data_IF_982263570531
#
_entry.id   IF_982263570531
#
_cell.length_a   1.000
_cell.length_b   1.000
_cell.length_c   1.000
_cell.angle_alpha   90.00
_cell.angle_beta   90.00
_cell.angle_gamma   90.00
#
_symmetry.space_group_name_H-M   'P 1'
#
loop_
_entity.id
_entity.type
_entity.pdbx_description
1 polymer ?
#
# COMPACT_ATOMS: atom_id res chain seq x y z
N UNK A 1 11.14 -25.31 37.80
CA UNK A 1 9.61 -25.80 37.51
C UNK A 1 9.86 -24.14 36.64
N UNK A 2 9.71 -24.20 35.45
CA UNK A 2 9.72 -22.77 34.39
C UNK A 2 8.07 -22.53 33.76
N UNK A 3 7.02 -22.27 34.27
CA UNK A 3 5.75 -21.57 34.05
C UNK A 3 6.13 -21.20 32.68
N UNK A 4 5.85 -22.03 31.56
CA UNK A 4 5.49 -21.43 30.21
C UNK A 4 4.37 -20.49 30.38
N UNK A 5 4.04 -19.30 30.14
CA UNK A 5 2.70 -18.43 30.02
C UNK A 5 2.92 -18.87 28.52
N UNK A 6 2.09 -19.75 27.46
CA UNK A 6 1.72 -19.73 26.19
C UNK A 6 0.93 -18.60 26.39
N UNK A 7 0.95 -17.60 25.11
CA UNK A 7 0.50 -16.29 25.14
C UNK A 7 -0.67 -16.49 24.06
N UNK A 8 -1.64 -16.55 24.95
CA UNK A 8 -3.30 -16.59 24.10
C UNK A 8 -3.81 -15.86 22.78
N UNK A 9 -3.80 -16.47 21.75
CA UNK A 9 -4.00 -15.84 20.66
C UNK A 9 -5.80 -15.60 20.83
N UNK A 10 -5.69 -13.67 20.70
CA UNK A 10 -7.07 -13.30 20.47
C UNK A 10 -7.76 -14.05 20.02
N UNK A 11 -9.15 -14.09 20.21
CA UNK A 11 -10.43 -15.01 19.67
C UNK A 11 -10.60 -14.55 17.79
N UNK A 12 -9.96 -13.53 17.38
CA UNK A 12 -10.53 -12.81 16.52
C UNK A 12 -9.50 -13.57 15.19
N UNK A 13 -9.26 -14.88 15.27
CA UNK A 13 -8.21 -15.40 14.41
C UNK A 13 -8.71 -16.47 13.60
N UNK A 14 -10.00 -16.45 13.40
CA UNK A 14 -11.01 -17.62 12.80
C UNK A 14 -10.85 -16.80 11.16
N UNK A 15 -9.95 -17.60 10.14
CA UNK A 15 -10.16 -17.61 8.67
C UNK A 15 -11.37 -18.75 8.06
N UNK A 16 -12.61 -18.11 7.71
CA UNK A 16 -13.93 -18.77 7.55
C UNK A 16 -14.73 -18.23 6.10
N UNK A 17 -13.18 -17.49 5.41
CA UNK A 17 -13.89 -17.23 3.75
C UNK A 17 -11.89 -17.09 3.49
N UNK A 18 -12.06 -16.79 2.13
CA UNK A 18 -10.64 -16.96 1.34
C UNK A 18 -10.25 -15.35 1.10
N UNK A 19 -11.67 -14.94 0.70
CA UNK A 19 -11.64 -13.37 0.30
C UNK A 19 -11.18 -12.10 1.60
N UNK A 20 -11.54 -12.85 2.95
CA UNK A 20 -11.41 -11.86 4.02
C UNK A 20 -12.91 -11.10 4.70
N UNK A 21 -14.05 -11.64 3.46
CA UNK A 21 -15.79 -11.88 4.40
C UNK A 21 -15.31 -12.78 5.47
N UNK A 22 -16.29 -12.10 6.24
CA UNK A 22 -16.69 -12.87 7.59
C UNK A 22 -17.59 -13.99 7.28
N UNK A 23 -17.57 -15.23 7.10
CA UNK A 23 -18.93 -16.11 6.40
C UNK A 23 -19.43 -16.35 7.60
N UNK A 24 -18.72 -16.42 8.87
CA UNK A 24 -19.66 -17.71 9.96
C UNK A 24 -20.74 -16.21 10.38
N UNK A 25 -20.33 -14.89 10.33
CA UNK A 25 -21.85 -13.80 10.97
C UNK A 25 -22.40 -13.54 9.76
N UNK A 26 -22.52 -14.58 8.23
CA UNK A 26 -23.14 -13.40 7.28
C UNK A 26 -24.94 -14.09 7.19
N UNK A 27 -25.35 -13.10 7.07
CA UNK A 27 -27.19 -13.33 6.91
C UNK A 27 -27.35 -13.98 5.85
N UNK A 28 -26.25 -14.02 4.80
CA UNK A 28 -26.62 -15.19 3.62
C UNK A 28 -27.01 -16.73 4.13
N UNK A 29 -26.20 -17.13 5.20
CA UNK A 29 -26.08 -18.80 5.84
C UNK A 29 -27.71 -18.61 6.06
N UNK A 30 -28.49 -17.83 6.85
CA UNK A 30 -29.83 -18.00 7.26
C UNK A 30 -30.71 -17.97 6.56
N UNK A 31 -30.66 -16.61 5.81
CA UNK A 31 -31.58 -16.51 4.50
C UNK A 31 -32.13 -16.93 3.57
N UNK A 32 -30.53 -17.79 2.69
CA UNK A 32 -30.35 -18.35 1.20
C UNK A 32 -29.56 -20.00 1.59
N UNK A 33 -29.45 -20.26 3.13
CA UNK A 33 -28.82 -21.53 3.35
C UNK A 33 -27.40 -21.68 2.82
N UNK A 34 -27.06 -20.35 3.02
CA UNK A 34 -25.55 -20.77 2.10
C UNK A 34 -24.64 -22.06 3.35
N UNK A 35 -23.51 -22.49 2.38
CA UNK A 35 -23.03 -23.23 3.68
C UNK A 35 -21.42 -22.38 3.98
N UNK A 36 -21.30 -21.06 3.21
CA UNK A 36 -20.36 -20.71 3.40
C UNK A 36 -18.64 -21.18 2.49
N UNK A 37 -18.03 -19.95 2.40
CA UNK A 37 -16.54 -19.80 1.35
C UNK A 37 -16.03 -21.55 1.45
N UNK A 38 -15.36 -21.84 2.93
CA UNK A 38 -14.83 -22.74 3.15
C UNK A 38 -15.12 -24.47 2.99
N UNK A 39 -16.52 -24.12 3.55
CA UNK A 39 -16.97 -25.53 3.71
C UNK A 39 -17.64 -25.74 1.99
N UNK A 40 -18.05 -24.91 1.37
CA UNK A 40 -18.60 -25.07 -0.29
C UNK A 40 -17.36 -25.13 -0.79
N UNK A 41 -16.42 -25.42 -0.28
CA UNK A 41 -15.08 -25.49 -1.22
C UNK A 41 -15.32 -23.96 -2.62
N UNK A 42 -15.38 -22.93 -2.11
CA UNK A 42 -15.85 -21.81 -2.95
C UNK A 42 -16.87 -21.56 -3.83
N UNK A 43 -18.06 -22.29 -3.46
CA UNK A 43 -19.43 -22.76 -4.52
C UNK A 43 -20.65 -22.14 -2.52
N UNK A 44 -20.38 -20.73 -2.57
CA UNK A 44 -21.42 -20.05 -1.66
C UNK A 44 -22.92 -19.93 -2.39
N UNK A 45 -23.91 -19.61 -2.00
CA UNK A 45 -25.09 -19.24 -2.49
C UNK A 45 -25.09 -19.09 -4.00
N UNK A 46 -24.56 -18.09 -4.68
CA UNK A 46 -24.04 -17.32 -5.21
C UNK A 46 -23.47 -18.30 -6.40
N UNK A 47 -23.15 -19.58 -5.94
CA UNK A 47 -22.52 -20.30 -6.94
C UNK A 47 -20.62 -20.36 -6.89
N UNK A 48 -19.85 -20.19 -7.70
CA UNK A 48 -18.61 -20.80 -8.02
C UNK A 48 -18.02 -19.18 -7.97
N UNK A 49 -16.95 -19.23 -6.79
CA UNK A 49 -16.34 -17.68 -6.46
C UNK A 49 -15.24 -17.52 -7.21
N UNK A 50 -14.74 -16.63 -7.56
CA UNK A 50 -13.06 -16.62 -8.36
C UNK A 50 -12.08 -16.29 -7.98
N UNK A 51 -12.74 -15.39 -6.45
CA UNK A 51 -11.29 -15.33 -5.52
C UNK A 51 -11.34 -16.64 -4.95
N UNK A 52 -12.05 -17.49 -4.60
CA UNK A 52 -11.96 -19.20 -3.79
C UNK A 52 -11.14 -20.14 -5.06
N UNK A 53 -11.49 -19.87 -6.40
CA UNK A 53 -11.04 -20.81 -7.17
C UNK A 53 -9.45 -20.28 -7.20
N UNK A 54 -9.28 -18.75 -7.74
CA UNK A 54 -7.45 -18.26 -7.56
C UNK A 54 -6.55 -19.15 -6.40
N UNK A 55 -7.63 -19.01 -5.27
CA UNK A 55 -6.97 -19.22 -3.81
C UNK A 55 -6.47 -20.71 -3.93
N UNK A 56 -7.46 -21.57 -4.21
CA UNK A 56 -7.19 -22.85 -4.69
C UNK A 56 -6.44 -23.55 -5.48
N UNK A 57 -6.02 -22.85 -7.01
CA UNK A 57 -5.24 -23.21 -7.90
C UNK A 57 -3.82 -22.83 -7.19
N UNK A 58 -3.90 -21.83 -6.32
CA UNK A 58 -2.80 -21.16 -6.10
C UNK A 58 -2.41 -21.97 -4.87
N UNK A 59 -2.61 -23.03 -4.03
CA UNK A 59 -2.90 -23.44 -3.16
C UNK A 59 -2.38 -22.59 -1.37
N UNK A 60 -3.50 -21.74 -1.69
CA UNK A 60 -3.26 -21.00 -0.72
C UNK A 60 -4.63 -20.67 -0.14
N UNK A 61 -4.82 -20.65 1.23
CA UNK A 61 -5.47 -20.71 2.21
C UNK A 61 -6.54 -19.76 2.33
N UNK A 62 -6.23 -18.51 2.02
CA UNK A 62 -6.55 -17.01 1.83
C UNK A 62 -5.82 -16.46 0.83
N UNK A 63 -6.32 -15.10 0.38
CA UNK A 63 -5.69 -13.85 -0.20
C UNK A 63 -4.58 -12.88 0.30
N UNK A 64 -4.88 -13.48 2.03
CA UNK A 64 -4.00 -12.90 2.82
C UNK A 64 -2.29 -13.98 2.92
N UNK A 65 -2.12 -14.78 2.07
CA UNK A 65 -1.05 -15.39 1.91
C UNK A 65 -0.39 -14.92 0.43
N UNK A 66 -0.90 -14.59 0.05
CA UNK A 66 -0.24 -14.30 -1.72
C UNK A 66 1.09 -12.94 -1.70
N UNK A 67 1.88 -12.85 -2.51
CA UNK A 67 2.64 -11.61 -2.15
C UNK A 67 2.19 -10.53 -2.72
N UNK A 68 1.18 -9.98 -3.12
CA UNK A 68 0.62 -9.30 -3.02
C UNK A 68 -0.62 -8.94 -2.37
N UNK A 69 -1.27 -7.76 -1.65
CA UNK A 69 -2.28 -7.75 -0.44
C UNK A 69 -2.74 -6.16 -1.12
N UNK A 70 -4.22 -6.37 -1.75
CA UNK A 70 -4.69 -6.74 -2.89
C UNK A 70 -3.82 -6.87 -4.01
N UNK A 71 -3.83 -8.03 -4.73
CA UNK A 71 -4.09 -8.23 -6.03
C UNK A 71 -5.10 -7.28 -7.28
N UNK A 72 -4.87 -7.67 -8.41
CA UNK A 72 -5.67 -6.76 -8.96
C UNK A 72 -7.31 -7.22 -8.70
N UNK A 73 -7.35 -8.02 -8.88
CA UNK A 73 -8.72 -9.32 -8.59
C UNK A 73 -9.38 -9.17 -7.11
N UNK A 74 -8.51 -8.93 -6.24
CA UNK A 74 -9.62 -8.63 -4.94
C UNK A 74 -9.54 -7.32 -4.56
N UNK A 75 -9.14 -6.53 -5.31
CA UNK A 75 -8.73 -5.10 -5.54
C UNK A 75 -10.17 -4.81 -6.07
N UNK A 76 -10.41 -4.91 -7.16
CA UNK A 76 -11.87 -5.00 -8.03
C UNK A 76 -12.66 -5.04 -7.23
N UNK A 77 -12.89 -6.26 -6.45
CA UNK A 77 -14.14 -6.81 -5.72
C UNK A 77 -13.91 -5.65 -4.40
N UNK A 78 -12.94 -5.44 -3.91
CA UNK A 78 -13.03 -4.98 -2.56
C UNK A 78 -13.27 -3.16 -2.74
N UNK A 79 -12.55 -2.56 -3.81
CA UNK A 79 -12.84 -1.08 -4.04
C UNK A 79 -13.76 -0.72 -4.98
N UNK A 80 -13.60 -1.66 -6.18
CA UNK A 80 -14.48 -1.14 -7.52
C UNK A 80 -15.71 -1.48 -7.73
N UNK A 81 -16.23 -2.79 -7.16
CA UNK A 81 -17.33 -2.98 -7.56
C UNK A 81 -18.84 -2.76 -6.24
N UNK A 82 -19.49 -1.91 -7.14
CA UNK A 82 -20.69 -0.97 -6.78
C UNK A 82 -21.54 -1.84 -5.99
N UNK A 83 -21.89 -2.92 -6.54
CA UNK A 83 -22.75 -3.86 -5.98
C UNK A 83 -22.64 -4.40 -4.52
N UNK A 84 -21.25 -5.72 -4.75
CA UNK A 84 -20.65 -6.73 -4.07
C UNK A 84 -19.64 -5.94 -3.28
N UNK A 85 -19.27 -5.07 -3.69
CA UNK A 85 -17.98 -4.66 -3.35
C UNK A 85 -18.49 -3.90 -1.60
N UNK A 86 -17.10 -3.51 -0.71
CA UNK A 86 -16.78 -3.11 0.54
C UNK A 86 -17.74 -2.04 1.00
N UNK A 87 -18.43 -1.85 2.16
CA UNK A 87 -18.95 -0.56 2.92
C UNK A 87 -18.62 -0.64 4.20
N UNK A 88 -17.54 0.27 4.10
CA UNK A 88 -16.17 0.92 3.01
C UNK A 88 -15.61 0.16 2.21
N UNK A 89 -15.04 0.75 1.36
CA UNK A 89 -13.96 -0.06 0.23
C UNK A 89 -12.75 -0.24 0.97
N UNK A 90 -12.38 -1.42 0.81
CA UNK A 90 -11.02 -2.38 1.41
C UNK A 90 -11.27 -2.91 2.76
N UNK A 91 -12.50 -3.05 3.23
CA UNK A 91 -12.81 -4.36 4.40
C UNK A 91 -11.98 -5.77 4.40
N UNK A 92 -12.78 -6.21 3.85
CA UNK A 92 -11.88 -7.64 2.90
C UNK A 92 -10.48 -7.82 2.97
N UNK A 93 -10.61 -6.32 2.38
CA UNK A 93 -8.55 -6.55 2.41
C UNK A 93 -7.94 -6.27 3.56
N UNK A 94 -8.66 -5.49 4.69
CA UNK A 94 -8.21 -5.06 5.88
C UNK A 94 -8.29 -6.56 6.74
N UNK A 95 -9.06 -7.42 6.28
CA UNK A 95 -9.17 -8.23 7.01
C UNK A 95 -7.51 -9.44 6.58
N UNK A 96 -7.82 -9.91 5.14
CA UNK A 96 -6.73 -10.24 4.33
C UNK A 96 -5.61 -9.79 5.01
N UNK A 97 -5.20 -8.53 5.61
CA UNK A 97 -3.85 -8.34 5.96
C UNK A 97 -3.62 -8.68 7.74
N UNK A 98 -4.61 -8.35 8.43
CA UNK A 98 -4.94 -8.93 9.54
C UNK A 98 -4.25 -10.55 9.44
N UNK A 99 -4.64 -10.93 9.17
CA UNK A 99 -4.39 -12.65 8.81
C UNK A 99 -3.13 -12.77 8.30
N UNK A 100 -2.77 -11.81 6.97
CA UNK A 100 -1.02 -11.72 6.55
C UNK A 100 -0.16 -11.68 7.73
N UNK A 101 -0.29 -10.00 8.83
CA UNK A 101 0.26 -9.91 9.42
C UNK A 101 0.57 -10.94 10.35
N UNK A 102 -0.39 -11.83 11.11
CA UNK A 102 -0.63 -12.70 11.85
C UNK A 102 0.03 -13.89 12.03
N UNK A 103 0.06 -13.70 10.64
CA UNK A 103 1.07 -15.17 9.82
C UNK A 103 2.76 -14.90 9.73
N UNK A 104 3.07 -13.57 10.22
CA UNK A 104 4.65 -13.02 9.73
C UNK A 104 4.67 -12.26 8.65
N UNK A 105 3.74 -12.39 7.41
CA UNK A 105 3.93 -11.83 5.97
C UNK A 105 3.45 -9.92 6.28
N UNK A 106 4.29 -9.44 6.63
CA UNK A 106 3.97 -8.00 6.79
C UNK A 106 4.32 -7.48 5.45
N UNK A 107 2.78 -7.14 4.87
CA UNK A 107 2.62 -6.81 3.28
C UNK A 107 3.31 -5.58 2.69
N UNK A 108 3.35 -4.50 3.21
CA UNK A 108 4.02 -3.51 3.33
C UNK A 108 5.01 -2.76 4.22
N UNK A 109 6.24 -2.87 4.38
CA UNK A 109 7.28 -2.45 4.95
C UNK A 109 7.99 -1.55 4.44
N UNK A 110 7.79 -0.91 3.30
CA UNK A 110 8.75 -0.37 2.25
C UNK A 110 8.16 1.27 2.40
N UNK A 111 7.57 1.90 3.65
CA UNK A 111 7.31 2.95 3.69
C UNK A 111 7.98 3.59 4.61
N UNK A 112 8.71 5.31 3.86
CA UNK A 112 9.74 6.15 5.01
C UNK A 112 9.07 7.21 4.90
N UNK A 113 8.54 7.51 6.08
CA UNK A 113 7.83 8.77 6.74
C UNK A 113 9.06 9.94 7.14
N UNK A 114 9.27 10.94 6.42
CA UNK A 114 10.19 11.72 7.10
C UNK A 114 9.99 13.63 6.96
N UNK A 115 10.57 14.47 8.23
CA UNK A 115 10.12 15.49 8.31
C UNK A 115 10.87 16.62 7.25
N UNK A 116 11.89 15.98 6.96
CA UNK A 116 12.56 16.89 5.79
C UNK A 116 14.04 16.45 5.10
N UNK A 117 13.51 15.33 4.62
CA UNK A 117 14.37 14.61 3.59
C UNK A 117 15.43 13.44 3.82
N UNK A 118 16.12 13.61 3.43
CA UNK A 118 17.70 12.67 4.04
C UNK A 118 18.64 13.57 4.67
N UNK A 119 18.60 14.43 4.66
CA UNK A 119 19.86 15.35 5.10
C UNK A 119 19.75 16.64 6.04
N UNK A 120 20.16 16.78 6.73
CA UNK A 120 20.24 17.92 7.54
C UNK A 120 20.52 19.45 7.17
N UNK A 121 20.43 20.27 7.53
CA UNK A 121 20.50 21.71 6.92
C UNK A 121 21.82 22.84 6.44
N UNK A 122 23.16 21.28 7.05
CA UNK A 122 23.82 21.70 6.92
C UNK A 122 24.34 20.45 5.75
N UNK A 123 23.67 19.86 4.96
CA UNK A 123 23.86 18.82 3.53
C UNK A 123 24.53 17.48 4.24
N UNK A 124 24.23 17.21 5.89
CA UNK A 124 25.24 16.23 6.08
C UNK A 124 23.65 15.04 6.54
N UNK A 125 24.56 14.10 5.53
CA UNK A 125 23.35 12.49 4.92
C UNK A 125 22.90 12.21 6.45
N UNK A 126 21.88 12.02 6.90
CA UNK A 126 20.97 11.16 8.15
C UNK A 126 21.41 9.43 7.56
N UNK A 127 22.45 9.42 7.94
CA UNK A 127 22.67 7.61 7.75
C UNK A 127 21.99 6.67 8.06
N UNK A 128 20.88 6.80 9.32
CA UNK A 128 19.82 5.91 9.37
C UNK A 128 18.36 5.84 8.34
N UNK A 129 18.16 6.72 8.16
CA UNK A 129 17.29 7.22 6.62
C UNK A 129 17.74 6.85 5.82
N UNK A 130 19.10 7.18 5.16
CA UNK A 130 19.43 7.03 3.64
C UNK A 130 19.69 4.84 4.04
N UNK A 131 20.27 4.51 4.76
CA UNK A 131 20.54 3.42 4.92
C UNK A 131 19.00 2.19 5.08
N UNK A 132 18.01 2.85 5.66
CA UNK A 132 16.49 2.48 5.60
C UNK A 132 15.94 2.46 4.59
N UNK A 133 16.18 3.28 3.19
CA UNK A 133 15.61 3.60 1.99
C UNK A 133 16.71 2.67 1.37
N UNK A 134 17.82 2.54 0.83
CA UNK A 134 18.55 1.62 0.75
C UNK A 134 18.02 -0.03 0.80
N UNK A 135 17.70 -0.42 1.96
CA UNK A 135 17.27 -1.81 2.54
C UNK A 135 15.90 -1.63 2.13
N UNK A 136 15.16 -1.20 1.97
CA UNK A 136 14.12 -0.86 1.07
C UNK A 136 13.63 -1.40 -0.31
N UNK A 137 14.82 -0.93 -1.15
CA UNK A 137 14.85 -1.70 -2.55
C UNK A 137 15.26 -2.72 -2.62
N UNK A 138 14.82 -3.35 -3.71
CA UNK A 138 15.04 -4.65 -4.18
C UNK A 138 16.49 -5.16 -5.27
N UNK A 139 16.55 -3.95 -6.06
CA UNK A 139 17.64 -3.80 -6.64
C UNK A 139 18.58 -2.90 -6.28
N UNK A 140 19.66 -2.51 -7.06
CA UNK A 140 20.93 -2.15 -6.93
C UNK A 140 20.70 -0.25 -6.97
N UNK A 141 20.72 0.59 -6.17
CA UNK A 141 20.01 1.84 -6.27
C UNK A 141 20.24 2.82 -7.96
N UNK A 142 21.31 2.65 -8.20
CA UNK A 142 21.60 3.01 -9.18
C UNK A 142 20.51 2.53 -10.67
N UNK A 143 20.11 1.45 -10.59
CA UNK A 143 18.67 1.17 -11.31
C UNK A 143 17.01 1.30 -10.91
N UNK A 144 17.42 1.83 -9.65
CA UNK A 144 15.57 2.01 -9.26
C UNK A 144 15.03 3.23 -9.79
N UNK A 145 14.04 3.55 -9.94
CA UNK A 145 13.50 4.12 -11.29
C UNK A 145 12.28 5.08 -9.78
N UNK A 146 12.51 5.98 -9.97
CA UNK A 146 11.30 6.84 -8.74
C UNK A 146 10.66 8.01 -9.72
N UNK A 147 8.64 7.74 -9.16
CA UNK A 147 8.18 8.46 -9.49
C UNK A 147 8.31 9.94 -8.80
N UNK A 148 8.77 10.78 -8.99
CA UNK A 148 9.10 12.36 -7.96
C UNK A 148 7.91 13.12 -7.84
N UNK A 149 6.85 13.24 -7.08
CA UNK A 149 5.88 13.82 -6.85
C UNK A 149 6.22 15.74 -6.33
N UNK A 150 6.58 16.85 -7.28
CA UNK A 150 7.00 18.01 -6.24
C UNK A 150 5.49 18.56 -6.06
N UNK A 151 4.63 18.32 -6.19
CA UNK A 151 3.13 19.17 -6.36
C UNK A 151 2.78 20.04 -4.87
N UNK A 152 3.57 19.56 -3.94
CA UNK A 152 3.12 20.09 -2.83
C UNK A 152 4.35 21.63 -2.56
N UNK A 153 5.12 21.86 -3.72
CA UNK A 153 6.10 23.10 -3.13
C UNK A 153 5.04 24.22 -4.45
N UNK A 154 4.50 24.51 -4.20
CA UNK A 154 3.92 25.91 -4.78
C UNK A 154 5.02 27.23 -4.39
N UNK A 155 5.36 27.64 -3.64
CA UNK A 155 6.13 28.76 -3.72
C UNK A 155 7.56 28.15 -4.10
N UNK A 156 7.92 29.22 -4.12
CA UNK A 156 9.79 29.13 -4.38
C UNK A 156 10.74 28.34 -3.62
N UNK A 157 10.55 28.65 -2.27
CA UNK A 157 11.10 28.34 -0.84
C UNK A 157 10.54 26.54 -0.87
N UNK A 158 9.76 26.33 -1.43
CA UNK A 158 9.56 25.02 -1.25
C UNK A 158 9.72 24.28 -2.35
N UNK A 159 10.16 24.82 -3.79
CA UNK A 159 10.62 24.32 -4.59
C UNK A 159 12.08 24.40 -4.56
N UNK A 160 12.33 25.30 -3.77
CA UNK A 160 14.16 24.74 -3.53
C UNK A 160 14.02 23.51 -2.80
N UNK A 161 13.74 23.53 -1.70
CA UNK A 161 13.48 22.34 -0.78
C UNK A 161 13.06 20.87 -1.61
N UNK A 162 12.02 21.25 -2.56
CA UNK A 162 12.23 19.99 -3.16
C UNK A 162 13.11 19.74 -4.62
N UNK A 163 13.91 20.60 -5.06
CA UNK A 163 15.26 20.13 -5.63
C UNK A 163 16.66 19.98 -4.73
N UNK A 164 16.05 20.06 -3.72
CA UNK A 164 17.08 19.75 -2.60
C UNK A 164 16.55 18.14 -2.54
N UNK A 165 15.42 18.05 -2.36
CA UNK A 165 15.32 16.29 -2.04
C UNK A 165 15.59 15.28 -3.04
N UNK A 166 15.58 16.58 -4.54
CA UNK A 166 16.30 15.57 -5.64
C UNK A 166 17.67 14.92 -6.16
N UNK A 167 18.34 16.33 -5.21
CA UNK A 167 19.70 16.01 -5.32
C UNK A 167 20.35 15.29 -3.68
N UNK A 168 19.37 15.14 -2.91
CA UNK A 168 19.75 13.47 -1.90
C UNK A 168 19.17 12.50 -2.85
N UNK A 169 18.55 11.91 -3.43
CA UNK A 169 18.37 11.10 -3.92
C UNK A 169 19.54 10.65 -5.09
N UNK A 170 20.01 11.87 -5.95
CA UNK A 170 21.49 11.78 -6.56
C UNK A 170 22.75 11.16 -5.79
N UNK A 171 22.49 11.63 -4.75
CA UNK A 171 23.28 12.02 -3.21
C UNK A 171 23.98 10.50 -3.04
N UNK A 172 22.33 9.58 -2.88
CA UNK A 172 22.41 8.73 -2.51
C UNK A 172 22.68 7.34 -3.43
N UNK A 173 22.57 7.90 -4.79
CA UNK A 173 23.06 6.89 -5.75
C UNK A 173 21.94 6.58 -6.99
N UNK A 174 20.85 7.54 -6.39
CA UNK A 174 19.66 6.83 -8.03
C UNK A 174 20.50 8.07 -9.22
N UNK A 175 19.98 7.19 -10.43
CA UNK A 175 20.61 8.02 -11.42
C UNK A 175 19.79 9.06 -11.91
N UNK A 176 20.01 9.97 -12.37
CA UNK A 176 19.69 11.28 -12.60
C UNK A 176 18.49 10.58 -13.95
N UNK A 177 18.74 10.17 -14.93
CA UNK A 177 17.56 9.62 -15.82
C UNK A 177 16.63 8.89 -15.35
N UNK A 178 16.83 8.17 -14.49
CA UNK A 178 15.82 7.30 -13.45
C UNK A 178 14.16 8.00 -12.30
N UNK A 179 15.16 9.33 -12.30
CA UNK A 179 13.96 10.14 -11.58
C UNK A 179 12.90 11.08 -12.88
N UNK A 180 11.76 10.76 -12.48
CA UNK A 180 10.66 11.42 -13.30
C UNK A 180 9.51 11.90 -12.96
N UNK A 181 9.77 13.61 -12.81
CA UNK A 181 8.35 14.56 -12.09
C UNK A 181 7.29 14.07 -13.20
N UNK A 182 6.31 13.79 -11.65
CA UNK A 182 5.20 13.84 -12.24
C UNK A 182 4.01 15.29 -11.03
N UNK A 183 3.35 16.01 -11.95
CA UNK A 183 2.75 16.69 -11.15
C UNK A 183 1.65 16.30 -10.63
N UNK A 184 0.89 15.08 -10.75
CA UNK A 184 -0.66 15.00 -10.58
C UNK A 184 -1.57 15.93 -11.38
N UNK A 185 -1.10 15.53 -12.59
CA UNK A 185 -2.10 16.19 -14.00
C UNK A 185 -3.07 15.10 -14.14
N UNK A 186 -2.95 14.03 -14.16
CA UNK A 186 -3.95 12.99 -14.40
C UNK A 186 -3.86 12.03 -15.41
N UNK A 187 -2.32 12.30 -15.88
CA UNK A 187 -1.69 11.51 -17.44
C UNK A 187 -1.12 10.05 -17.03
N UNK A 188 -1.01 9.94 -15.87
CA UNK A 188 -0.30 8.74 -15.50
C UNK A 188 -1.52 7.54 -14.99
N UNK A 189 -1.39 6.64 -16.12
CA UNK A 189 -1.49 5.16 -16.09
C UNK A 189 -1.14 4.50 -14.48
N UNK A 190 -2.31 3.82 -13.88
CA UNK A 190 -1.63 2.43 -13.30
C UNK A 190 -1.03 1.60 -13.37
N UNK A 191 -0.71 1.24 -14.68
CA UNK A 191 0.53 0.53 -15.39
C UNK A 191 1.42 1.68 -15.63
N UNK A 192 1.58 2.33 -16.17
CA UNK A 192 2.88 3.40 -15.89
C UNK A 192 3.63 3.61 -14.63
N UNK A 193 2.23 3.40 -13.92
CA UNK A 193 2.48 3.91 -12.50
C UNK A 193 3.49 2.69 -11.97
N UNK A 194 2.90 1.64 -12.33
CA UNK A 194 3.84 0.27 -11.79
C UNK A 194 5.15 -0.11 -12.38
N UNK A 195 5.72 0.71 -13.31
CA UNK A 195 7.23 0.47 -13.50
C UNK A 195 7.97 1.41 -12.63
N UNK A 196 7.62 2.35 -11.64
CA UNK A 196 8.46 2.76 -10.75
C UNK A 196 8.84 2.20 -9.46
N UNK A 197 9.57 2.03 -8.95
CA UNK A 197 10.17 0.95 -7.05
C UNK A 197 9.64 2.39 -6.51
N UNK A 198 10.00 3.44 -6.53
CA UNK A 198 9.74 4.31 -5.60
C UNK A 198 8.98 5.53 -6.30
N UNK A 199 7.74 6.14 -5.06
CA UNK A 199 6.61 7.43 -5.14
C UNK A 199 7.37 7.81 -4.33
N UNK A 200 7.99 9.12 -5.09
CA UNK A 200 8.51 10.16 -3.13
C UNK A 200 7.50 11.39 -3.41
N UNK A 201 7.35 11.67 -2.32
CA UNK A 201 6.33 13.12 -2.27
C UNK A 201 7.02 14.34 -1.80
N UNK A 202 7.67 15.34 -2.15
CA UNK A 202 8.23 16.18 -1.39
C UNK A 202 7.46 16.82 -0.28
N UNK A 203 7.96 17.81 0.87
CA UNK A 203 7.34 18.56 1.24
C UNK A 203 6.94 19.93 0.65
N UNK A 204 5.61 20.56 1.58
CA UNK A 204 4.67 21.84 0.89
C UNK A 204 3.56 21.94 1.60
N UNK A 205 2.98 22.64 0.61
CA UNK A 205 1.11 22.91 0.77
C UNK A 205 0.73 21.46 0.64
N UNK A 206 0.58 21.06 2.11
CA UNK A 206 -0.58 19.46 2.45
C UNK A 206 -1.79 19.67 1.93
N UNK A 207 -2.51 20.83 2.00
CA UNK A 207 -4.38 20.69 1.70
C UNK A 207 -3.83 20.94 -0.49
N UNK A 208 -3.50 21.56 -0.63
CA UNK A 208 -3.15 21.18 -1.79
C UNK A 208 -2.25 19.95 -2.70
N UNK A 209 -1.27 19.66 -2.21
CA UNK A 209 -1.12 18.30 -2.63
C UNK A 209 -2.56 17.22 -2.43
N UNK A 210 -3.40 17.16 -0.99
CA UNK A 210 -4.55 16.24 -1.05
C UNK A 210 -5.44 16.76 -1.97
N UNK A 211 -5.76 17.72 -2.40
CA UNK A 211 -6.91 18.34 -3.24
C UNK A 211 -6.67 17.85 -4.74
N UNK A 212 -5.05 17.90 -5.25
CA UNK A 212 -4.46 17.22 -6.18
C UNK A 212 -4.66 15.84 -6.38
N UNK A 213 -4.46 14.84 -5.55
CA UNK A 213 -4.58 13.75 -5.27
C UNK A 213 -6.46 12.87 -5.35
N UNK A 214 -6.98 13.48 -5.23
CA UNK A 214 -8.21 13.38 -4.70
C UNK A 214 -9.23 14.30 -6.35
N UNK A 215 -8.57 15.21 -7.13
CA UNK A 215 -9.26 15.59 -8.07
C UNK A 215 -8.70 14.75 -9.41
N UNK A 216 -7.55 14.25 -9.48
CA UNK A 216 -7.12 13.41 -10.31
C UNK A 216 -6.87 11.58 -9.65
N UNK A 217 -7.60 11.28 -8.88
CA UNK A 217 -7.95 10.18 -8.56
C UNK A 217 -6.40 9.14 -8.22
N UNK A 218 -5.41 9.82 -8.15
CA UNK A 218 -4.26 9.42 -7.87
C UNK A 218 -3.91 8.89 -6.84
N UNK A 219 -4.71 8.61 -5.97
CA UNK A 219 -5.36 7.63 -4.63
C UNK A 219 -4.98 6.07 -4.98
N UNK A 220 -5.48 5.82 -6.06
CA UNK A 220 -6.00 4.75 -6.30
C UNK A 220 -4.45 4.15 -6.77
N UNK A 221 -3.59 4.47 -7.50
CA UNK A 221 -2.26 4.46 -7.85
C UNK A 221 -1.60 4.03 -6.85
N UNK A 222 -1.31 5.52 -5.65
CA UNK A 222 -0.53 5.18 -4.38
C UNK A 222 -1.23 4.02 -3.81
N UNK A 223 -2.62 3.84 -3.28
CA UNK A 223 -2.63 2.48 -3.36
C UNK A 223 -2.30 1.23 -3.80
N UNK A 224 -2.02 1.56 -5.04
CA UNK A 224 -1.81 0.08 -5.75
C UNK A 224 -0.08 0.03 -5.82
N UNK A 225 0.61 1.03 -5.58
CA UNK A 225 2.03 0.68 -5.61
C UNK A 225 2.29 0.73 -3.86
N UNK A 226 1.91 0.68 -3.13
CA UNK A 226 2.14 0.80 -1.59
C UNK A 226 1.79 -1.06 -1.46
N UNK A 227 0.96 -1.08 -2.32
CA UNK A 227 0.11 -2.87 -1.97
C UNK A 227 0.91 -3.80 -2.61
N UNK A 228 1.38 -3.10 -3.77
CA UNK A 228 3.03 -4.24 -4.28
C UNK A 228 3.95 -3.97 -3.69
N UNK A 229 4.43 -3.50 -2.45
CA UNK A 229 5.44 -2.79 -1.59
C UNK A 229 6.54 -1.96 -2.07
N UNK A 230 6.30 -1.21 -3.14
CA UNK A 230 7.02 -0.46 -3.78
C UNK A 230 7.38 0.45 -2.69
N UNK A 231 8.71 1.24 -2.80
CA UNK A 231 8.82 2.50 -1.98
C UNK A 231 7.80 3.30 -2.30
N UNK A 232 7.25 3.79 -0.93
CA UNK A 232 6.74 5.53 -0.66
C UNK A 232 7.83 5.58 0.71
N UNK A 233 7.92 6.86 -0.09
CA UNK A 233 8.91 8.03 0.95
C UNK A 233 7.91 9.41 0.74
N UNK A 234 7.76 9.69 1.85
CA UNK A 234 7.17 10.71 1.74
C UNK A 234 8.09 12.27 3.24
N UNK A 235 8.26 13.23 2.04
CA UNK A 235 8.65 14.79 3.25
C UNK A 235 7.41 15.15 3.52
N UNK A 236 7.76 15.44 4.66
CA UNK A 236 7.01 16.75 5.60
C UNK A 236 5.08 16.54 4.98
N UNK A 237 4.52 17.04 4.45
CA UNK A 237 3.15 17.13 3.13
C UNK A 237 3.35 15.83 2.58
N UNK A 238 4.07 15.11 2.64
CA UNK A 238 4.07 13.71 1.92
C UNK A 238 3.97 12.77 2.87
N UNK A 239 4.28 13.20 3.91
CA UNK A 239 4.43 12.31 5.29
C UNK A 239 2.85 12.13 5.75
N UNK A 240 2.13 13.58 5.77
CA UNK A 240 1.12 13.86 6.11
C UNK A 240 -0.11 12.89 5.23
N UNK A 241 0.15 13.23 3.99
CA UNK A 241 -0.92 12.32 3.22
C UNK A 241 -1.33 10.63 3.36
N UNK A 242 -0.24 10.44 4.25
CA UNK A 242 -0.48 9.14 4.33
C UNK A 242 -0.73 8.93 6.10
N UNK A 243 -1.44 9.74 6.41
CA UNK A 243 -2.04 9.29 7.35
C UNK A 243 -3.24 9.26 7.42
N UNK A 244 -4.64 8.65 8.22
CA UNK A 244 -6.06 8.92 7.98
C UNK A 244 -6.69 10.30 8.03
N UNK A 245 -6.31 11.26 8.53
CA UNK A 245 -6.50 12.56 8.33
C UNK A 245 -5.48 13.56 8.49
N UNK A 246 -5.34 15.21 8.05
CA UNK A 246 -4.36 15.77 8.08
C UNK A 246 -4.50 16.79 9.31
N UNK A 247 -5.67 16.81 9.91
CA UNK A 247 -6.06 17.74 10.71
C UNK A 247 -7.73 18.25 10.50
#
# INVERSE_FOLDING_TARGET
MKIEIGAQKPENFRVDSRCGLHCTDCLWKESQGCGGCIETQGHPFHGACPIAACCQSREVTHCGECDSIPCNRLYTYSYLDPEHGDRPPGDRVSVCRHWAAQSGKRKWRNVLLTAAGFEDMAGRQKVNIVNRFLAMLHQPVAEARVLFIPTAAIDDAAKDMAEWCRRELIGVGIDTENITDYDLDGSLTEAAAMEFDVIYFTGGNTGHLLQRIKDTGFEAIIKKMVYANRVYVGVSAGSLIATPNIG
#
